data_IF_731994097036
#
_entry.id   IF_731994097036
#
_cell.length_a   1.000
_cell.length_b   1.000
_cell.length_c   1.000
_cell.angle_alpha   90.00
_cell.angle_beta   90.00
_cell.angle_gamma   90.00
#
_symmetry.space_group_name_H-M   'P 1'
#
loop_
_entity.id
_entity.type
_entity.pdbx_description
1 polymer ?
#
# COMPACT_ATOMS: atom_id res chain seq x y z
N UNK A 1 14.62 -12.16 -3.59
CA UNK A 1 13.62 -11.75 -4.21
C UNK A 1 13.15 -10.26 -3.54
N UNK A 2 13.32 -9.04 -4.68
CA UNK A 2 13.11 -8.11 -4.06
C UNK A 2 11.52 -7.35 -3.60
N UNK A 3 10.57 -8.72 -4.46
CA UNK A 3 8.96 -8.05 -5.03
C UNK A 3 8.45 -7.47 -3.35
N UNK A 4 8.88 -7.66 -2.49
CA UNK A 4 8.33 -7.26 -1.39
C UNK A 4 8.57 -5.81 -1.42
N UNK A 5 9.87 -5.46 -1.46
CA UNK A 5 10.69 -4.02 -0.83
C UNK A 5 10.01 -3.59 -2.30
N UNK A 6 9.86 -3.91 -3.81
CA UNK A 6 9.35 -3.24 -5.07
C UNK A 6 7.62 -2.81 -4.62
N UNK A 7 6.74 -3.65 -3.93
CA UNK A 7 5.55 -3.80 -3.75
C UNK A 7 5.63 -2.11 -3.02
N UNK A 8 6.55 -2.07 -1.72
CA UNK A 8 6.32 -1.50 -0.88
C UNK A 8 6.51 -0.17 -1.44
N UNK A 9 7.42 0.23 -2.23
CA UNK A 9 7.62 1.09 -2.94
C UNK A 9 6.97 1.90 -3.52
N UNK A 10 6.56 1.03 -4.51
CA UNK A 10 5.72 1.50 -5.71
C UNK A 10 3.97 1.72 -4.37
N UNK A 11 3.81 1.14 -3.54
CA UNK A 11 2.00 1.89 -2.36
C UNK A 11 2.96 2.89 -1.90
N UNK A 12 4.15 3.44 -1.57
CA UNK A 12 4.25 4.41 -1.29
C UNK A 12 4.31 5.91 -2.37
N UNK A 13 5.05 5.29 -3.44
CA UNK A 13 4.72 6.23 -4.66
C UNK A 13 3.14 6.53 -5.16
N UNK A 14 2.29 5.44 -5.18
CA UNK A 14 1.08 6.04 -5.04
C UNK A 14 0.86 6.57 -4.00
N UNK A 15 0.78 6.36 -3.20
CA UNK A 15 0.26 7.36 -1.96
C UNK A 15 0.81 9.04 -2.20
N UNK A 16 1.90 8.37 -2.13
CA UNK A 16 2.66 10.44 -2.79
C UNK A 16 1.73 11.27 -3.84
N UNK A 17 1.07 10.25 -5.28
CA UNK A 17 0.31 10.73 -5.69
C UNK A 17 -1.14 11.21 -5.80
N UNK A 18 -1.23 10.51 -4.28
CA UNK A 18 -2.57 10.11 -4.41
C UNK A 18 -2.89 11.84 -3.17
N UNK A 19 -1.94 11.78 -2.33
CA UNK A 19 -1.39 12.87 -1.13
C UNK A 19 -2.30 14.18 -0.97
N UNK A 20 -2.63 14.34 -2.73
CA UNK A 20 -2.61 16.43 -2.84
C UNK A 20 -3.89 15.83 -3.24
N UNK A 21 -4.69 15.17 -3.52
CA UNK A 21 -6.26 14.97 -4.24
C UNK A 21 -7.36 15.23 -2.68
N UNK A 22 -7.90 15.95 -3.04
CA UNK A 22 -9.13 15.90 -1.99
C UNK A 22 -10.12 14.38 -2.18
N UNK A 23 -10.06 13.59 -1.30
CA UNK A 23 -10.55 12.24 -1.10
C UNK A 23 -11.70 12.33 -0.44
N UNK A 24 -12.82 11.69 -0.40
CA UNK A 24 -14.02 11.30 -0.05
C UNK A 24 -13.74 10.88 1.16
N UNK A 25 -14.42 10.18 1.69
CA UNK A 25 -14.44 9.52 3.25
C UNK A 25 -14.12 8.51 2.81
N UNK A 26 -14.53 7.35 2.28
CA UNK A 26 -14.42 6.15 1.59
C UNK A 26 -13.04 5.74 1.17
N UNK A 27 -12.22 7.56 0.41
CA UNK A 27 -11.10 6.94 -0.40
C UNK A 27 -10.12 7.45 1.17
N UNK A 28 -10.64 8.17 1.99
CA UNK A 28 -10.04 8.49 3.38
C UNK A 28 -9.43 6.86 3.83
N UNK A 29 -10.61 6.25 4.29
CA UNK A 29 -10.54 4.93 5.14
C UNK A 29 -9.34 4.10 3.80
N UNK A 30 -9.97 4.03 2.80
CA UNK A 30 -9.38 2.88 1.88
C UNK A 30 -7.28 3.69 2.37
N UNK A 31 -7.11 4.78 2.10
CA UNK A 31 -5.71 5.17 2.53
C UNK A 31 -5.29 4.81 3.94
N UNK A 32 -6.04 4.79 4.67
CA UNK A 32 -5.71 4.79 6.48
C UNK A 32 -5.49 2.85 6.07
N UNK A 33 -6.37 1.93 5.33
CA UNK A 33 -6.01 0.89 5.11
C UNK A 33 -4.74 0.28 4.85
N UNK A 34 -4.73 1.00 3.37
CA UNK A 34 -3.47 1.16 2.72
C UNK A 34 -2.11 1.21 3.57
N UNK A 35 -2.19 2.17 4.65
CA UNK A 35 -1.11 2.49 5.66
C UNK A 35 -0.66 1.22 6.46
N UNK A 36 -2.05 1.11 7.12
CA UNK A 36 -2.09 -0.29 8.22
C UNK A 36 -1.55 -1.13 7.16
N UNK A 37 -1.77 -1.80 5.93
CA UNK A 37 -0.75 -2.95 5.71
C UNK A 37 0.39 -2.78 4.98
N UNK A 38 1.01 -1.20 4.85
CA UNK A 38 2.16 -1.17 4.90
C UNK A 38 3.05 -1.66 5.85
N UNK A 39 2.52 -0.94 6.89
CA UNK A 39 3.14 -0.94 8.49
C UNK A 39 3.21 -2.53 9.10
N UNK A 40 1.92 -3.61 8.69
CA UNK A 40 1.95 -4.83 9.09
C UNK A 40 3.45 -5.29 8.15
N UNK A 41 3.02 -5.06 7.02
CA UNK A 41 4.73 -5.57 6.11
C UNK A 41 5.70 -5.37 6.23
N UNK A 42 6.12 -4.14 6.87
CA UNK A 42 7.20 -3.84 7.45
C UNK A 42 8.01 -4.63 8.77
N UNK A 43 6.82 -4.46 9.47
CA UNK A 43 6.72 -5.73 10.87
C UNK A 43 7.30 -6.71 10.16
N UNK A 44 6.32 -7.86 9.78
CA UNK A 44 6.69 -9.23 9.20
C UNK A 44 8.37 -9.05 8.44
N UNK A 45 8.93 -8.27 7.32
CA UNK A 45 10.28 -8.08 6.91
C UNK A 45 11.05 -8.59 7.95
N UNK A 46 10.56 -7.22 9.34
CA UNK A 46 11.54 -7.03 10.47
C UNK A 46 11.36 -8.64 11.04
N UNK A 47 10.52 -9.61 11.29
CA UNK A 47 10.44 -11.06 11.64
C UNK A 47 10.83 -12.04 10.96
N UNK A 48 11.04 -11.70 9.54
CA UNK A 48 11.49 -12.72 8.82
C UNK A 48 10.74 -13.59 7.96
N UNK A 49 8.98 -12.64 8.46
CA UNK A 49 7.75 -13.42 7.94
C UNK A 49 7.65 -12.88 6.64
N UNK A 50 8.93 -13.54 5.50
CA UNK A 50 8.91 -13.30 4.21
C UNK A 50 7.54 -13.29 3.63
N UNK A 51 6.36 -14.39 3.90
CA UNK A 51 5.41 -14.64 2.89
C UNK A 51 4.56 -13.73 3.42
N UNK A 52 4.14 -13.60 4.63
CA UNK A 52 3.18 -12.70 4.99
C UNK A 52 3.64 -11.30 4.66
N UNK A 53 4.51 -10.61 4.59
CA UNK A 53 5.02 -9.44 3.95
C UNK A 53 5.01 -9.05 3.05
N UNK A 54 4.66 -10.43 2.22
CA UNK A 54 4.21 -10.54 0.44
C UNK A 54 2.89 -10.09 0.18
N UNK A 55 2.50 -11.16 1.14
CA UNK A 55 1.00 -10.28 0.99
C UNK A 55 0.53 -9.36 1.07
N UNK A 56 0.81 -9.12 2.27
CA UNK A 56 0.91 -7.64 3.06
C UNK A 56 0.52 -6.35 2.01
N UNK A 57 2.13 -6.55 1.52
CA UNK A 57 2.68 -5.60 0.39
C UNK A 57 1.89 -5.74 -1.06
N UNK A 58 1.59 -6.76 -0.94
CA UNK A 58 0.39 -7.10 -2.22
C UNK A 58 -0.34 -6.67 -2.33
N UNK A 59 -1.23 -6.86 -1.05
CA UNK A 59 -2.70 -5.69 -1.41
C UNK A 59 -3.05 -4.31 -0.71
N UNK A 60 -1.66 -3.97 0.29
CA UNK A 60 -1.40 -2.48 0.33
C UNK A 60 -1.31 -1.70 -1.28
N UNK A 61 -0.47 -2.67 -2.41
CA UNK A 61 -0.33 -2.05 -3.33
C UNK A 61 -1.58 -1.96 -4.20
N UNK A 62 -2.33 -3.02 -4.22
CA UNK A 62 -3.23 -3.14 -5.00
C UNK A 62 -4.36 -2.37 -4.77
N UNK A 63 -4.71 -1.76 -3.53
CA UNK A 63 -5.31 -0.77 -3.00
C UNK A 63 -4.94 0.52 -3.70
N UNK A 64 -3.74 0.80 -3.31
CA UNK A 64 -3.10 1.84 -3.84
C UNK A 64 -3.42 2.18 -5.11
N UNK A 65 -3.28 1.60 -6.14
CA UNK A 65 -3.24 1.28 -7.46
C UNK A 65 -4.39 2.04 -7.92
N UNK A 66 -5.42 1.02 -7.16
CA UNK A 66 -7.15 1.74 -7.67
C UNK A 66 -7.25 3.11 -7.12
N UNK A 67 -6.58 3.26 -6.33
CA UNK A 67 -6.87 4.82 -5.68
C UNK A 67 -6.22 5.77 -6.89
N UNK A 68 -5.05 5.61 -7.49
CA UNK A 68 -4.54 6.33 -8.23
C UNK A 68 -4.89 6.04 -9.74
N UNK A 69 -6.10 5.18 -9.75
CA UNK A 69 -6.63 4.96 -11.14
C UNK A 69 -7.52 6.00 -11.59
N UNK A 70 -7.49 6.99 -13.14
CA UNK A 70 -8.57 7.49 -12.69
C UNK A 70 -10.11 7.08 -12.80
N UNK A 71 -11.05 7.90 -12.01
CA UNK A 71 -11.74 7.22 -11.93
C UNK A 71 -13.15 7.88 -13.33
N UNK A 72 -14.14 6.60 -13.66
CA UNK A 72 -14.60 6.87 -14.70
C UNK A 72 -16.62 7.28 -14.67
#
# INVERSE_FOLDING_TARGET
>A
MQNTNQLLTSTDANLKQIAPRQLNSSQQDTVKQIKSYVDQAKVAVSKGDVERAYNLASKANMLSADLVRPSR
#
